data_IF_295235717931
#
_entry.id   IF_295235717931
#
_cell.length_a   1.000
_cell.length_b   1.000
_cell.length_c   1.000
_cell.angle_alpha   90.00
_cell.angle_beta   90.00
_cell.angle_gamma   90.00
#
_symmetry.space_group_name_H-M   'P 1'
#
loop_
_entity.id
_entity.type
_entity.pdbx_description
1 polymer ?
#
# COMPACT_ATOMS: atom_id res chain seq x y z
N UNK A 1 19.16 7.81 -33.79
CA UNK A 1 18.73 6.45 -33.36
C UNK A 1 17.47 7.02 -32.47
N UNK A 2 16.66 6.39 -32.30
CA UNK A 2 15.01 6.64 -31.23
C UNK A 2 15.40 5.47 -30.52
N UNK A 3 15.88 5.96 -29.24
CA UNK A 3 16.67 5.21 -28.07
C UNK A 3 15.09 4.65 -27.59
N UNK A 4 14.50 3.23 -27.09
CA UNK A 4 13.30 3.16 -26.59
C UNK A 4 13.86 3.11 -25.27
N UNK A 5 13.00 4.08 -24.18
CA UNK A 5 13.33 4.75 -23.28
C UNK A 5 12.49 3.77 -22.18
N UNK A 6 11.46 2.99 -22.72
CA UNK A 6 10.48 2.25 -21.71
C UNK A 6 10.82 0.70 -22.27
N UNK A 7 10.82 -0.45 -21.64
CA UNK A 7 10.92 -1.71 -22.10
C UNK A 7 9.06 -1.84 -21.95
N UNK A 8 8.70 -3.51 -21.96
CA UNK A 8 7.41 -3.41 -21.66
C UNK A 8 7.05 -3.67 -20.02
N UNK A 9 7.96 -4.27 -19.56
CA UNK A 9 8.19 -3.90 -17.83
C UNK A 9 8.07 -2.54 -17.44
N UNK A 10 8.80 -1.73 -18.18
CA UNK A 10 8.50 -0.41 -17.39
C UNK A 10 7.41 0.28 -17.84
N UNK A 11 6.86 -0.30 -18.97
CA UNK A 11 5.26 0.58 -19.36
C UNK A 11 4.00 -0.39 -18.77
N UNK A 12 4.03 -1.62 -17.62
CA UNK A 12 3.65 -2.13 -16.96
C UNK A 12 2.99 -1.27 -15.71
N UNK A 13 4.65 -0.90 -15.72
CA UNK A 13 5.22 0.09 -14.05
C UNK A 13 4.00 1.49 -14.25
N UNK A 14 3.80 2.06 -15.34
CA UNK A 14 3.72 3.30 -15.63
C UNK A 14 2.43 3.12 -15.62
N UNK A 15 1.94 2.37 -16.20
CA UNK A 15 0.11 1.95 -16.39
C UNK A 15 -0.13 2.19 -15.01
N UNK A 16 0.69 0.96 -14.08
CA UNK A 16 -0.18 0.61 -12.77
C UNK A 16 0.17 2.39 -12.12
N UNK A 17 1.05 3.21 -12.18
CA UNK A 17 1.18 4.14 -11.55
C UNK A 17 0.20 5.04 -12.08
N UNK A 18 -0.21 5.31 -13.38
CA UNK A 18 -1.10 6.39 -13.61
C UNK A 18 -2.58 5.89 -13.09
N UNK A 19 -3.08 4.09 -13.46
CA UNK A 19 -4.29 4.13 -12.77
C UNK A 19 -4.65 4.58 -11.74
N UNK A 20 -3.46 4.26 -10.52
CA UNK A 20 -3.65 4.14 -9.12
C UNK A 20 -3.59 5.92 -9.00
N UNK A 21 -3.71 6.84 -9.59
CA UNK A 21 -3.34 8.15 -9.75
C UNK A 21 -4.81 8.96 -10.36
N UNK A 22 -4.91 8.04 -11.09
CA UNK A 22 -6.51 8.84 -11.73
C UNK A 22 -7.54 7.96 -11.10
N UNK A 23 -7.44 6.75 -10.61
CA UNK A 23 -8.62 6.32 -9.53
C UNK A 23 -8.61 6.97 -8.47
N UNK A 24 -7.40 7.73 -7.24
CA UNK A 24 -7.65 8.43 -6.58
C UNK A 24 -7.79 9.61 -6.84
N UNK A 25 -7.78 10.42 -7.85
CA UNK A 25 -8.15 11.87 -8.24
C UNK A 25 -9.90 11.39 -7.82
N UNK A 26 -10.24 10.08 -9.18
CA UNK A 26 -11.72 9.95 -8.87
C UNK A 26 -12.17 9.45 -7.82
N UNK A 27 -11.85 9.40 -7.23
CA UNK A 27 -12.54 8.97 -5.62
C UNK A 27 -12.61 10.02 -5.16
N UNK A 28 -11.28 11.41 -4.81
CA UNK A 28 -11.84 12.43 -4.38
C UNK A 28 -12.70 13.31 -5.10
N UNK A 29 -12.86 13.17 -6.21
CA UNK A 29 -13.51 14.21 -7.15
C UNK A 29 -15.21 13.84 -7.15
N UNK A 30 -15.47 12.69 -6.67
CA UNK A 30 -17.06 11.68 -7.03
C UNK A 30 -17.55 12.57 -5.67
N UNK A 31 -16.68 11.68 -4.55
CA UNK A 31 -17.04 11.15 -3.44
C UNK A 31 -16.71 12.51 -2.31
N UNK A 32 -16.69 13.90 -2.98
CA UNK A 32 -17.00 14.94 -1.61
C UNK A 32 -18.11 15.17 -1.59
N UNK A 33 -19.39 14.95 -1.74
CA UNK A 33 -20.81 14.90 -1.66
C UNK A 33 -20.98 13.55 -0.64
N UNK A 34 -20.19 12.92 -0.49
CA UNK A 34 -20.96 11.40 -0.30
C UNK A 34 -21.18 11.30 1.66
N UNK A 35 -21.70 10.41 2.40
CA UNK A 35 -21.80 10.06 3.95
C UNK A 35 -20.82 9.47 4.26
N UNK A 36 -20.17 8.75 3.23
CA UNK A 36 -18.71 7.68 3.75
C UNK A 36 -17.85 8.64 3.72
N UNK A 37 -17.17 9.64 3.62
CA UNK A 37 -16.07 10.40 3.27
C UNK A 37 -14.78 9.97 3.69
N UNK A 38 -14.58 9.71 5.14
CA UNK A 38 -13.43 8.71 5.76
C UNK A 38 -13.12 7.50 4.57
N UNK A 39 -13.65 6.62 4.52
CA UNK A 39 -13.15 6.00 3.68
C UNK A 39 -12.50 5.54 2.15
N UNK A 40 -13.19 6.66 1.54
CA UNK A 40 -12.72 7.10 0.51
C UNK A 40 -11.59 7.71 -0.17
N UNK A 41 -11.43 8.70 1.28
CA UNK A 41 -9.95 9.40 1.40
C UNK A 41 -9.27 8.75 1.75
N UNK A 42 -9.46 7.37 2.59
CA UNK A 42 -8.27 6.64 2.92
C UNK A 42 -7.85 5.84 1.86
N UNK A 43 -9.03 5.14 1.20
CA UNK A 43 -8.65 4.00 -0.42
C UNK A 43 -7.69 5.17 -1.33
N UNK A 44 -8.50 6.80 -1.20
CA UNK A 44 -7.52 7.47 -2.37
C UNK A 44 -5.86 7.81 -1.69
N UNK A 45 -6.41 8.21 -0.62
CA UNK A 45 -4.44 8.32 -0.40
C UNK A 45 -3.85 6.70 -0.25
N UNK A 46 -4.79 6.12 0.19
CA UNK A 46 -3.70 4.46 0.10
C UNK A 46 -3.24 4.22 -1.96
N UNK A 47 -4.10 4.45 -2.89
CA UNK A 47 -3.85 4.72 -4.18
C UNK A 47 -2.64 5.17 -4.46
N UNK A 48 -3.03 6.92 -4.20
CA UNK A 48 -1.78 7.89 -4.18
C UNK A 48 -0.37 7.31 -4.08
N UNK A 49 -0.19 6.89 -2.73
CA UNK A 49 1.10 6.69 -1.88
C UNK A 49 1.10 4.75 -2.93
N UNK A 50 0.43 4.17 -2.99
CA UNK A 50 0.78 2.98 -3.73
C UNK A 50 1.48 3.36 -5.37
N UNK A 51 0.95 4.82 -5.60
CA UNK A 51 1.38 4.81 -7.09
C UNK A 51 3.07 4.82 -7.37
N UNK A 52 3.43 5.81 -6.25
CA UNK A 52 4.70 5.94 -5.63
C UNK A 52 5.71 4.82 -5.67
N UNK A 53 5.16 3.44 -5.50
CA UNK A 53 5.93 2.38 -5.28
C UNK A 53 6.25 2.01 -7.13
N UNK A 54 5.78 1.81 -7.81
CA UNK A 54 6.12 1.31 -9.15
C UNK A 54 6.68 2.63 -9.91
N UNK A 55 6.83 3.70 -9.31
CA UNK A 55 7.74 4.75 -9.63
C UNK A 55 9.03 4.64 -9.00
N UNK A 56 8.96 4.15 -7.75
CA UNK A 56 10.41 3.60 -7.24
C UNK A 56 11.25 3.07 -7.76
N UNK A 57 10.28 1.59 -8.19
CA UNK A 57 10.56 0.72 -9.13
C UNK A 57 11.65 0.67 -10.25
N UNK A 58 10.54 1.74 -11.11
CA UNK A 58 10.75 2.32 -12.49
C UNK A 58 12.32 3.15 -12.19
N UNK A 59 12.78 4.35 -11.52
CA UNK A 59 13.90 4.60 -10.80
C UNK A 59 15.06 3.61 -10.77
N UNK A 60 14.56 2.49 -9.80
CA UNK A 60 15.94 1.52 -9.24
C UNK A 60 16.13 0.60 -10.18
N UNK A 61 15.37 0.35 -11.07
CA UNK A 61 15.52 -1.01 -11.98
C UNK A 61 15.04 -0.61 -13.53
N UNK A 62 14.36 0.25 -13.31
CA UNK A 62 13.94 0.55 -15.06
C UNK A 62 15.53 0.45 -16.41
N UNK A 63 15.11 -0.29 -17.42
CA UNK A 63 16.32 -0.49 -18.04
C UNK A 63 16.66 0.80 -18.62
N UNK A 64 16.26 1.73 -18.78
CA UNK A 64 16.96 2.78 -19.47
C UNK A 64 16.32 4.04 -18.80
N UNK A 65 15.40 3.96 -17.88
CA UNK A 65 14.73 5.23 -17.33
C UNK A 65 15.90 5.27 -15.84
N UNK A 66 16.41 4.26 -15.43
CA UNK A 66 17.47 4.34 -14.44
C UNK A 66 18.91 5.06 -14.64
N UNK A 67 18.82 5.13 -15.81
CA UNK A 67 20.35 5.50 -15.99
C UNK A 67 20.37 6.81 -16.77
N UNK A 68 19.05 7.69 -17.05
CA UNK A 68 19.01 8.96 -16.80
C UNK A 68 19.00 9.88 -15.51
N UNK A 69 17.22 8.95 -14.85
CA UNK A 69 17.43 9.37 -13.23
C UNK A 69 18.98 9.65 -12.33
N UNK A 70 19.48 8.57 -12.97
CA UNK A 70 21.44 9.06 -11.80
C UNK A 70 22.28 9.70 -12.43
N UNK A 71 22.09 9.95 -13.81
CA UNK A 71 22.99 10.69 -14.43
C UNK A 71 22.55 12.16 -14.16
N UNK A 72 20.84 12.31 -14.43
CA UNK A 72 20.42 14.08 -14.47
C UNK A 72 19.76 14.21 -13.21
N UNK A 73 20.04 13.74 -12.29
CA UNK A 73 18.93 13.64 -10.99
C UNK A 73 19.48 12.50 -9.87
N UNK A 74 20.63 12.34 -9.69
CA UNK A 74 20.71 11.23 -8.54
C UNK A 74 20.09 11.56 -7.21
N UNK A 75 19.99 12.78 -6.79
CA UNK A 75 19.31 12.88 -5.52
C UNK A 75 17.82 12.39 -5.44
N UNK A 76 16.87 12.52 -6.38
CA UNK A 76 15.63 12.06 -6.87
C UNK A 76 15.92 10.28 -6.78
N UNK A 77 17.55 9.61 -6.86
CA UNK A 77 17.34 8.14 -6.85
C UNK A 77 16.55 7.14 -5.91
N UNK A 78 16.29 8.00 -4.53
CA UNK A 78 15.21 7.54 -3.03
C UNK A 78 14.61 7.89 -3.03
N UNK A 79 13.78 9.18 -3.45
CA UNK A 79 12.88 10.02 -3.18
C UNK A 79 11.29 9.10 -2.95
N UNK A 80 11.30 7.83 -3.34
CA UNK A 80 10.05 7.19 -3.26
C UNK A 80 10.14 6.14 -2.37
N UNK A 81 10.91 5.80 -2.34
CA UNK A 81 10.82 4.64 -1.34
C UNK A 81 10.28 4.66 0.12
N UNK A 82 9.65 6.39 0.44
CA UNK A 82 8.99 5.91 1.64
C UNK A 82 7.50 5.70 1.33
N UNK A 83 7.09 5.56 0.47
CA UNK A 83 6.14 5.01 0.01
C UNK A 83 5.63 3.69 0.26
N UNK A 84 6.56 2.59 0.68
CA UNK A 84 6.70 1.36 1.35
C UNK A 84 5.90 1.25 2.81
N UNK A 85 6.61 2.47 3.04
CA UNK A 85 6.17 2.84 5.23
C UNK A 85 4.76 2.94 5.14
N UNK A 86 3.59 3.72 4.22
CA UNK A 86 2.74 4.72 4.24
C UNK A 86 2.15 3.21 3.21
N UNK A 87 1.70 2.84 2.52
CA UNK A 87 0.72 2.03 1.45
C UNK A 87 0.01 0.76 2.46
N UNK A 88 0.46 -0.05 3.45
CA UNK A 88 0.42 -1.03 4.39
C UNK A 88 -0.11 -0.37 5.63
N UNK A 89 -0.18 0.84 5.97
CA UNK A 89 -0.72 1.51 6.65
C UNK A 89 -2.12 1.98 6.25
N UNK A 90 -2.24 2.55 5.15
CA UNK A 90 -3.36 2.94 4.98
C UNK A 90 -4.27 2.17 4.41
N UNK A 91 -3.39 1.26 4.09
CA UNK A 91 -4.67 -0.50 3.69
C UNK A 91 -5.42 -0.80 5.00
N UNK A 92 -4.42 -0.74 6.01
CA UNK A 92 -4.73 -1.27 7.25
C UNK A 92 -6.42 -0.18 7.74
N UNK A 93 -6.00 1.35 7.87
CA UNK A 93 -6.97 1.86 7.85
C UNK A 93 -7.52 2.44 7.39
N UNK A 94 -7.85 1.97 6.10
CA UNK A 94 -9.08 1.97 4.83
C UNK A 94 -10.20 0.92 5.21
N UNK A 95 -9.02 -0.79 5.72
CA UNK A 95 -10.20 -1.70 6.25
C UNK A 95 -11.19 -1.59 7.30
N UNK A 96 -9.62 -0.80 8.48
CA UNK A 96 -10.31 -0.11 9.92
C UNK A 96 -11.57 0.44 9.84
N UNK A 97 -11.71 1.64 8.76
CA UNK A 97 -12.82 2.49 8.31
C UNK A 97 -13.98 1.88 7.74
N UNK A 98 -13.71 1.17 7.25
CA UNK A 98 -15.40 0.14 6.42
C UNK A 98 -15.89 -0.63 7.78
N UNK A 99 -15.26 -1.25 8.12
CA UNK A 99 -15.56 -2.14 9.54
C UNK A 99 -16.22 -1.36 10.36
N UNK A 100 -15.51 -0.21 11.28
CA UNK A 100 -16.39 0.30 12.29
C UNK A 100 -16.69 1.75 12.26
N UNK A 101 -17.98 2.14 11.96
CA UNK A 101 -18.59 3.11 11.94
C UNK A 101 -18.30 4.76 12.81
N UNK A 102 -17.20 4.54 13.53
CA UNK A 102 -16.66 5.71 14.19
C UNK A 102 -15.49 5.74 14.17
N UNK A 103 -14.64 5.72 13.43
CA UNK A 103 -13.09 5.92 13.53
C UNK A 103 -12.86 7.05 13.55
N UNK A 104 -12.19 7.18 15.11
CA UNK A 104 -11.33 8.03 15.56
C UNK A 104 -9.71 7.95 15.14
N UNK A 105 -9.19 8.82 14.61
CA UNK A 105 -7.78 8.69 15.13
C UNK A 105 -7.12 9.16 16.67
N UNK A 106 -6.54 7.65 16.78
CA UNK A 106 -6.09 7.58 18.22
C UNK A 106 -4.81 8.01 18.46
N UNK A 107 -3.98 8.48 19.31
CA UNK A 107 -2.47 8.71 20.12
C UNK A 107 -1.66 7.28 19.09
N UNK A 108 -2.75 6.25 19.63
CA UNK A 108 -1.69 4.93 18.97
C UNK A 108 -1.61 4.58 17.83
N UNK A 109 -2.80 5.55 17.17
CA UNK A 109 -2.70 5.20 15.73
C UNK A 109 -1.26 6.13 15.05
N UNK A 110 -0.73 7.11 16.02
CA UNK A 110 0.71 7.49 15.66
C UNK A 110 1.82 7.05 15.71
N UNK A 111 1.68 5.55 16.14
CA UNK A 111 3.11 4.85 16.38
C UNK A 111 2.80 4.14 15.13
N UNK A 112 2.19 4.28 13.87
CA UNK A 112 2.54 3.61 12.58
C UNK A 112 3.07 4.14 12.02
N UNK A 113 3.32 6.02 12.75
CA UNK A 113 4.33 6.36 11.99
C UNK A 113 5.91 6.26 12.13
N UNK A 114 6.06 5.54 13.43
CA UNK A 114 7.61 5.74 14.03
C UNK A 114 8.02 4.47 12.90
N UNK A 115 7.85 3.72 12.05
CA UNK A 115 8.86 2.61 11.04
C UNK A 115 9.27 3.77 10.51
N UNK A 116 8.49 4.63 9.51
CA UNK A 116 8.75 5.69 8.36
C UNK A 116 10.08 6.86 9.32
N UNK A 117 9.74 6.82 10.62
CA UNK A 117 10.53 7.89 11.43
C UNK A 117 12.08 7.45 11.12
N UNK A 118 12.02 6.03 11.82
CA UNK A 118 13.29 5.37 11.43
C UNK A 118 13.90 5.25 10.59
N UNK A 119 12.89 4.91 9.39
CA UNK A 119 13.95 5.50 7.64
C UNK A 119 14.25 6.29 7.70
N UNK A 120 13.38 7.69 8.16
CA UNK A 120 14.12 8.95 7.64
C UNK A 120 15.15 9.14 8.53
N UNK A 121 15.64 8.69 9.83
CA UNK A 121 16.98 8.92 10.31
C UNK A 121 17.83 8.04 9.55
N UNK A 122 17.47 6.98 9.34
CA UNK A 122 18.76 6.24 8.66
C UNK A 122 18.93 6.39 7.48
N UNK A 123 18.20 7.11 6.57
CA UNK A 123 18.35 8.03 5.15
C UNK A 123 19.22 9.04 5.72
N UNK A 124 18.90 9.75 6.56
CA UNK A 124 19.70 11.06 6.79
C UNK A 124 21.28 10.92 6.87
N UNK A 125 21.49 9.46 7.77
CA UNK A 125 22.76 8.86 8.59
C UNK A 125 23.50 8.04 7.78
N UNK A 126 22.82 7.43 6.82
CA UNK A 126 23.59 6.35 6.01
C UNK A 126 23.91 6.72 4.44
N UNK A 127 22.94 7.90 3.84
CA UNK A 127 23.07 9.03 3.05
C UNK A 127 22.73 10.48 3.38
N UNK A 128 22.11 11.03 3.20
CA UNK A 128 21.96 12.39 2.56
C UNK A 128 23.09 13.21 3.80
N UNK A 129 23.38 12.87 4.79
CA UNK A 129 24.74 13.25 5.63
C UNK A 129 25.83 13.37 4.98
N UNK A 130 26.36 12.71 3.69
CA UNK A 130 27.40 12.66 2.69
C UNK A 130 27.32 13.60 1.77
N UNK A 131 28.57 14.15 1.47
CA UNK A 131 28.49 15.30 0.23
C UNK A 131 28.21 14.73 -0.97
N UNK A 132 27.36 15.56 -2.32
CA UNK A 132 26.89 15.80 -3.33
C UNK A 132 27.51 14.44 -4.45
N UNK A 133 28.78 14.64 -4.24
CA UNK A 133 29.79 13.93 -5.01
C UNK A 133 29.82 12.36 -4.68
N UNK A 134 29.75 12.37 -3.53
CA UNK A 134 30.03 10.99 -3.14
C UNK A 134 28.50 10.34 -3.07
N UNK A 135 27.43 10.71 -2.99
CA UNK A 135 26.40 10.66 -3.31
C UNK A 135 25.96 9.95 -4.70
N UNK A 136 26.30 11.10 -5.39
CA UNK A 136 26.55 10.78 -6.59
C UNK A 136 27.15 9.42 -7.25
N UNK A 137 28.31 9.18 -6.83
CA UNK A 137 28.92 7.80 -7.53
C UNK A 137 28.28 6.77 -6.41
N UNK A 138 27.83 6.75 -5.49
CA UNK A 138 27.14 5.75 -4.64
C UNK A 138 25.92 4.93 -5.79
N UNK A 139 25.01 6.21 -6.26
CA UNK A 139 23.75 6.23 -6.52
C UNK A 139 24.24 5.11 -8.58
N UNK A 140 25.53 6.09 -9.27
CA UNK A 140 25.83 5.72 -10.03
C UNK A 140 26.19 4.26 -10.14
N UNK A 141 27.19 4.04 -9.23
CA UNK A 141 27.99 2.60 -8.97
C UNK A 141 27.28 1.63 -7.81
N UNK A 142 26.01 1.95 -7.80
CA UNK A 142 24.58 1.17 -6.88
C UNK A 142 25.28 1.04 -5.72
N UNK A 143 26.46 1.19 -5.13
CA UNK A 143 27.27 0.86 -3.29
C UNK A 143 26.19 1.32 -2.78
N UNK A 144 25.23 2.47 -2.28
CA UNK A 144 24.47 2.34 -1.51
C UNK A 144 23.55 1.18 -1.43
N UNK A 145 22.43 1.36 -3.31
CA UNK A 145 21.25 0.17 -3.05
C UNK A 145 21.81 -1.23 -2.59
N UNK A 146 22.97 -1.79 -2.63
CA UNK A 146 23.69 -3.30 -2.38
C UNK A 146 24.76 -3.05 -1.05
N UNK A 147 24.39 -1.70 -0.16
CA UNK A 147 24.69 -1.83 1.01
C UNK A 147 24.06 -2.77 1.72
N UNK A 148 24.93 -3.11 2.85
CA UNK A 148 24.42 -4.46 4.26
C UNK A 148 23.20 -3.38 4.56
N UNK A 149 23.44 -2.12 5.14
CA UNK A 149 22.63 -1.39 5.81
C UNK A 149 21.25 -1.08 5.06
N UNK A 150 20.85 -1.02 3.40
CA UNK A 150 19.73 -0.21 2.97
C UNK A 150 19.33 -1.65 2.44
N UNK A 151 19.76 -2.77 2.16
CA UNK A 151 19.30 -4.51 2.06
C UNK A 151 18.41 -4.53 3.19
N UNK A 152 19.11 -4.72 4.10
CA UNK A 152 18.72 -4.46 5.78
C UNK A 152 16.96 -3.43 5.86
N UNK A 153 17.19 -2.67 5.61
CA UNK A 153 16.05 -1.54 5.87
C UNK A 153 14.96 -2.16 4.89
N UNK A 154 15.60 -2.64 3.53
CA UNK A 154 13.87 -2.67 2.56
C UNK A 154 13.56 -3.83 2.93
N UNK A 155 14.20 -4.91 3.75
CA UNK A 155 13.80 -6.20 3.89
C UNK A 155 12.57 -5.83 5.26
N UNK A 156 13.45 -4.92 6.28
CA UNK A 156 12.22 -4.97 7.56
C UNK A 156 11.00 -3.90 6.87
N UNK A 157 11.16 -3.52 5.56
CA UNK A 157 9.95 -2.91 5.11
C UNK A 157 9.24 -3.62 4.45
N UNK A 158 9.24 -4.29 4.17
CA UNK A 158 8.41 -5.52 3.11
C UNK A 158 7.90 -6.36 4.03
N UNK A 159 8.70 -6.72 4.88
CA UNK A 159 8.30 -6.95 6.22
C UNK A 159 7.20 -6.89 7.30
N UNK A 160 7.32 -5.48 7.47
CA UNK A 160 6.60 -4.13 7.84
C UNK A 160 5.08 -4.23 7.09
N UNK A 161 4.81 -4.03 5.72
CA UNK A 161 4.06 -4.24 5.01
C UNK A 161 2.90 -5.41 5.02
N UNK A 162 3.70 -6.86 4.58
CA UNK A 162 3.11 -8.20 4.95
C UNK A 162 2.49 -8.24 6.37
N UNK A 163 2.94 -7.56 7.34
CA UNK A 163 2.08 -7.32 8.90
C UNK A 163 1.14 -6.70 9.20
N UNK A 164 1.37 -5.62 8.13
CA UNK A 164 -0.25 -4.71 7.89
C UNK A 164 -0.99 -5.39 7.15
N UNK A 165 -0.88 -6.39 5.91
CA UNK A 165 -1.64 -7.16 5.64
C UNK A 165 -2.49 -8.49 6.76
N UNK A 166 -1.58 -9.06 6.98
CA UNK A 166 -2.05 -9.92 8.35
C UNK A 166 -2.73 -9.20 9.07
N UNK A 167 -2.42 -7.81 9.61
CA UNK A 167 -3.62 -7.30 10.65
C UNK A 167 -5.04 -7.16 10.22
N UNK A 168 -5.17 -6.48 8.84
CA UNK A 168 -5.99 -6.32 7.98
C UNK A 168 -7.35 -8.21 8.06
N UNK A 169 -6.57 -8.84 7.57
CA UNK A 169 -7.23 -10.24 7.50
C UNK A 169 -7.55 -10.49 8.83
N UNK A 170 -6.94 -10.21 9.95
CA UNK A 170 -7.28 -10.77 11.61
C UNK A 170 -8.69 -9.45 11.55
N UNK A 171 -8.17 -8.41 11.15
CA UNK A 171 -9.67 -7.63 11.39
C UNK A 171 -10.81 -8.25 10.46
N UNK A 172 -10.70 -7.98 9.69
CA UNK A 172 -11.80 -9.32 8.65
C UNK A 172 -12.40 -10.52 9.66
N UNK A 173 -11.30 -11.14 9.92
CA UNK A 173 -12.21 -12.46 10.39
C UNK A 173 -13.13 -11.90 12.17
N UNK A 174 -12.54 -10.85 12.54
CA UNK A 174 -12.89 -10.77 13.63
C UNK A 174 -14.45 -9.94 13.52
N UNK A 175 -14.72 -9.15 12.32
CA UNK A 175 -15.66 -8.40 11.98
C UNK A 175 -16.52 -9.43 11.56
N UNK A 176 -16.40 -11.14 10.60
CA UNK A 176 -16.88 -11.98 10.13
C UNK A 176 -17.83 -12.64 10.92
N UNK A 177 -16.77 -12.62 12.44
CA UNK A 177 -17.86 -13.45 13.47
C UNK A 177 -18.40 -12.41 14.45
N UNK A 178 -18.14 -11.47 14.58
CA UNK A 178 -19.17 -9.90 15.22
C UNK A 178 -20.43 -9.80 14.52
N UNK A 179 -20.30 -10.06 12.99
CA UNK A 179 -21.85 -10.20 12.02
C UNK A 179 -22.64 -11.05 12.10
N UNK A 180 -22.14 -12.46 12.36
CA UNK A 180 -22.32 -13.90 12.31
C UNK A 180 -23.54 -13.83 13.72
N UNK A 181 -23.04 -13.20 14.55
CA UNK A 181 -23.64 -13.44 15.67
C UNK A 181 -24.92 -12.28 16.07
N UNK A 182 -24.84 -10.90 14.84
CA UNK A 182 -26.08 -10.14 15.41
C UNK A 182 -26.54 -10.42 14.34
N UNK A 183 -26.71 -10.37 12.92
CA UNK A 183 -27.64 -10.44 11.99
C UNK A 183 -27.84 -11.85 11.15
N UNK A 184 -29.18 -12.14 10.72
CA UNK A 184 -29.14 -13.65 10.48
C UNK A 184 -29.21 -13.54 9.03
N UNK A 185 -29.09 -12.09 8.13
CA UNK A 185 -28.33 -12.25 6.38
C UNK A 185 -26.91 -11.51 6.45
N UNK A 186 -26.25 -11.99 6.17
CA UNK A 186 -24.99 -11.33 5.54
C UNK A 186 -24.88 -11.22 4.20
N UNK A 187 -24.48 -9.79 3.98
CA UNK A 187 -23.79 -9.71 2.41
C UNK A 187 -22.33 -10.21 2.85
N UNK A 188 -22.28 -11.84 2.51
CA UNK A 188 -20.77 -11.95 2.29
C UNK A 188 -20.25 -12.02 1.44
N UNK A 189 -20.35 -11.52 -0.02
CA UNK A 189 -19.95 -11.25 -1.02
C UNK A 189 -18.63 -10.48 -0.54
N UNK A 190 -19.32 -9.26 0.02
CA UNK A 190 -18.62 -7.78 0.54
C UNK A 190 -17.48 -8.18 1.30
N UNK A 191 -17.38 -8.99 2.28
CA UNK A 191 -16.36 -9.06 3.23
C UNK A 191 -15.46 -10.16 2.45
N UNK A 192 -15.82 -11.10 1.39
CA UNK A 192 -15.18 -12.16 0.70
C UNK A 192 -14.35 -11.16 -0.41
N UNK A 193 -14.63 -10.84 -0.79
CA UNK A 193 -13.87 -9.47 -1.89
C UNK A 193 -12.80 -9.04 -1.37
N UNK A 194 -13.17 -8.25 0.13
CA UNK A 194 -12.14 -7.40 0.65
C UNK A 194 -10.91 -8.57 1.29
N UNK A 195 -11.41 -9.57 1.71
CA UNK A 195 -10.47 -10.65 2.20
C UNK A 195 -9.68 -11.30 0.62
N UNK A 196 -10.20 -11.27 -0.34
CA UNK A 196 -9.27 -11.64 -1.71
C UNK A 196 -8.30 -10.72 -1.78
N UNK A 197 -8.76 -9.40 -1.68
CA UNK A 197 -7.65 -7.92 -1.99
C UNK A 197 -6.52 -8.44 -1.21
N UNK A 198 -7.05 -8.41 0.12
CA UNK A 198 -6.06 -8.10 1.11
C UNK A 198 -4.88 -9.43 1.24
N UNK A 199 -5.47 -10.53 0.83
CA UNK A 199 -4.54 -11.62 0.51
C UNK A 199 -3.54 -11.67 -0.52
N UNK A 200 -4.36 -10.80 -1.62
CA UNK A 200 -3.66 -10.28 -2.86
C UNK A 200 -2.26 -9.65 -2.75
N UNK A 201 -2.49 -8.35 -1.80
CA UNK A 201 -1.14 -7.80 -1.04
C UNK A 201 -0.91 -8.62 -0.46
N UNK A 202 -0.53 -9.49 0.25
CA UNK A 202 -0.33 -10.03 1.14
C UNK A 202 0.61 -11.24 0.54
N UNK A 203 0.46 -12.00 -0.38
CA UNK A 203 1.16 -12.71 -1.75
C UNK A 203 2.20 -12.18 -2.46
N UNK A 204 1.79 -10.96 -2.56
CA UNK A 204 3.17 -9.89 -3.22
C UNK A 204 3.92 -9.01 -2.06
N UNK A 205 3.35 -9.02 -1.25
CA UNK A 205 4.06 -8.67 -0.26
C UNK A 205 5.19 -9.32 0.18
N UNK A 206 4.70 -10.38 0.84
CA UNK A 206 5.55 -11.85 1.03
C UNK A 206 6.83 -12.42 -0.28
N UNK A 207 5.84 -11.99 -1.12
CA UNK A 207 7.26 -12.36 -2.24
C UNK A 207 8.12 -11.37 -2.81
N UNK A 208 7.93 -10.28 -2.50
CA UNK A 208 8.74 -9.04 -2.47
C UNK A 208 9.82 -9.25 -1.27
N UNK A 209 9.09 -9.95 0.29
CA UNK A 209 10.17 -10.09 1.34
C UNK A 209 10.64 -11.30 0.50
N UNK A 210 10.29 -12.15 0.44
CA UNK A 210 11.29 -13.17 -0.08
C UNK A 210 12.13 -12.91 -0.58
N UNK A 211 12.35 -11.74 -1.48
CA UNK A 211 13.07 -11.26 -2.93
C UNK A 211 14.09 -10.71 -1.86
N UNK A 212 14.05 -9.38 -0.80
CA UNK A 212 14.74 -8.96 -0.63
C UNK A 212 15.72 -9.26 0.88
N UNK A 213 14.83 -11.02 1.39
CA UNK A 213 15.48 -11.61 2.30
C UNK A 213 17.12 -11.94 1.55
N UNK A 214 16.29 -12.71 0.00
CA UNK A 214 17.67 -13.30 -0.63
C UNK A 214 18.55 -12.33 -1.12
N UNK A 215 18.41 -11.40 -1.42
CA UNK A 215 19.19 -10.01 -1.22
C UNK A 215 20.34 -10.15 -0.05
N UNK A 216 19.75 -10.00 1.30
CA UNK A 216 20.51 -9.97 2.48
C UNK A 216 21.34 -11.40 2.36
N UNK A 217 21.12 -12.77 2.33
CA UNK A 217 21.56 -13.81 2.37
C UNK A 217 22.87 -13.79 1.27
N UNK A 218 22.43 -13.07 0.31
CA UNK A 218 23.56 -13.34 -1.03
C UNK A 218 24.66 -12.30 -0.77
N UNK A 219 24.32 -10.94 -0.01
CA UNK A 219 25.13 -10.13 0.59
C UNK A 219 26.24 -10.57 1.53
N UNK A 220 25.52 -11.32 2.40
CA UNK A 220 26.57 -12.23 3.67
C UNK A 220 27.19 -13.73 3.03
N UNK A 221 27.20 -14.09 2.18
CA UNK A 221 27.72 -14.85 1.30
C UNK A 221 28.52 -14.35 0.09
N UNK A 222 28.87 -13.13 0.28
CA UNK A 222 29.86 -12.42 -0.87
C UNK A 222 29.16 -12.69 -2.47
N UNK A 223 27.93 -13.00 -2.41
CA UNK A 223 27.67 -12.96 -3.79
C UNK A 223 27.52 -11.38 -4.45
N UNK A 224 28.19 -11.71 -5.58
CA UNK A 224 28.20 -10.60 -6.68
C UNK A 224 27.48 -10.36 -7.26
N UNK A 225 26.08 -9.31 -6.97
CA UNK A 225 24.73 -9.20 -7.31
C UNK A 225 24.78 -8.53 -8.63
N UNK A 226 25.94 -8.08 -8.47
CA UNK A 226 26.85 -6.69 -10.17
C UNK A 226 26.63 -7.76 -11.24
N UNK A 227 27.29 -8.91 -11.46
CA UNK A 227 27.56 -9.44 -12.11
C UNK A 227 26.99 -10.76 -12.79
N UNK A 228 26.26 -11.25 -11.74
CA UNK A 228 25.89 -13.20 -11.74
C UNK A 228 24.32 -12.79 -12.98
N UNK A 229 24.62 -13.60 -13.45
CA UNK A 229 23.69 -14.01 -14.51
C UNK A 229 22.28 -14.63 -14.11
N UNK A 230 21.90 -14.15 -12.88
CA UNK A 230 20.61 -14.52 -12.18
C UNK A 230 19.16 -13.97 -12.61
N UNK A 231 18.57 -15.12 -13.51
CA UNK A 231 17.08 -15.15 -14.42
C UNK A 231 16.26 -14.72 -13.31
N UNK A 232 16.36 -15.50 -12.35
CA UNK A 232 15.64 -15.53 -10.97
C UNK A 232 14.95 -14.87 -10.12
N UNK A 233 16.04 -14.00 -9.54
CA UNK A 233 15.81 -12.86 -8.87
C UNK A 233 14.88 -11.75 -9.63
N UNK A 234 15.54 -11.33 -10.89
CA UNK A 234 14.38 -10.84 -11.91
C UNK A 234 13.37 -11.03 -12.24
N UNK A 235 12.91 -12.90 -12.53
CA UNK A 235 11.68 -13.13 -12.63
C UNK A 235 11.59 -12.82 -11.45
N UNK A 236 11.39 -12.98 -10.27
CA UNK A 236 10.45 -12.93 -9.09
C UNK A 236 10.34 -11.61 -9.08
N UNK A 237 11.03 -10.05 -9.12
CA UNK A 237 10.92 -9.00 -9.19
C UNK A 237 9.62 -8.87 -10.54
N UNK A 238 9.63 -9.16 -11.37
CA UNK A 238 9.36 -8.96 -12.62
C UNK A 238 7.83 -9.52 -12.53
N UNK A 239 7.91 -10.60 -11.85
CA UNK A 239 6.41 -11.52 -11.55
C UNK A 239 5.38 -10.97 -10.60
N UNK A 240 6.00 -10.00 -9.29
CA UNK A 240 6.05 -8.98 -8.42
C UNK A 240 4.95 -7.53 -9.36
N UNK A 241 5.99 -7.10 -10.16
CA UNK A 241 4.70 -5.89 -11.49
C UNK A 241 3.93 -6.36 -11.99
N UNK A 242 3.71 -7.65 -12.32
CA UNK A 242 2.45 -7.94 -12.94
C UNK A 242 1.63 -8.57 -11.92
N UNK A 243 1.42 -8.91 -10.89
CA UNK A 243 1.06 -9.76 -9.49
C UNK A 243 0.18 -8.19 -9.33
N UNK A 244 0.88 -6.91 -9.22
CA UNK A 244 0.73 -5.73 -8.30
C UNK A 244 -0.02 -5.07 -9.38
N UNK A 245 0.04 -4.75 -10.47
CA UNK A 245 -0.59 -4.59 -11.87
C UNK A 245 -2.46 -5.13 -12.01
N UNK A 246 -2.26 -6.40 -11.86
CA UNK A 246 -3.50 -7.45 -11.99
C UNK A 246 -4.34 -6.92 -10.71
N UNK A 247 -3.87 -7.08 -9.31
CA UNK A 247 -4.41 -6.44 -7.94
C UNK A 247 -4.87 -4.73 -8.32
N UNK A 248 -4.43 -4.29 -8.84
CA UNK A 248 -4.68 -2.63 -9.08
C UNK A 248 -6.05 -2.30 -9.43
N UNK A 249 -5.63 -3.10 -10.63
CA UNK A 249 -6.81 -3.25 -11.91
C UNK A 249 -8.03 -4.02 -10.84
N UNK A 250 -8.52 -5.04 -10.48
CA UNK A 250 -9.07 -6.08 -9.76
C UNK A 250 -9.64 -5.23 -8.43
N UNK A 251 -9.08 -4.10 -7.82
CA UNK A 251 -9.40 -3.27 -6.99
C UNK A 251 -10.02 -2.07 -7.25
N UNK A 252 -9.71 -1.62 -8.42
CA UNK A 252 -10.70 -0.38 -9.14
C UNK A 252 -12.01 -0.95 -9.71
N UNK A 253 -11.86 -2.13 -10.40
CA UNK A 253 -12.76 -2.92 -10.96
C UNK A 253 -14.20 -3.03 -9.77
N UNK A 254 -13.74 -3.52 -8.66
CA UNK A 254 -14.41 -3.90 -7.32
C UNK A 254 -15.27 -2.36 -6.63
N UNK A 255 -14.06 -1.77 -6.70
CA UNK A 255 -14.74 -0.49 -6.13
C UNK A 255 -15.44 0.39 -6.98
N UNK A 256 -15.19 0.40 -8.15
CA UNK A 256 -16.52 0.68 -9.53
C UNK A 256 -17.87 0.29 -8.95
N UNK A 257 -18.04 -1.20 -9.02
CA UNK A 257 -19.15 -1.92 -8.46
C UNK A 257 -19.64 -1.36 -7.58
N UNK A 258 -18.79 -1.53 -6.79
CA UNK A 258 -19.45 -0.94 -5.32
C UNK A 258 -20.04 0.74 -5.21
N UNK A 259 -19.82 1.33 -6.33
CA UNK A 259 -19.78 2.71 -6.31
C UNK A 259 -21.57 2.86 -7.37
N UNK A 260 -21.80 2.03 -8.55
CA UNK A 260 -22.79 2.00 -8.69
C UNK A 260 -23.94 1.20 -7.91
N UNK A 261 -23.52 0.45 -7.44
CA UNK A 261 -24.86 -0.32 -6.49
C UNK A 261 -25.52 0.66 -5.12
N UNK A 262 -24.79 1.70 -4.94
CA UNK A 262 -25.15 2.68 -3.78
C UNK A 262 -26.32 3.39 -4.21
N UNK A 263 -27.49 2.48 -4.05
CA UNK A 263 -28.92 3.72 -3.64
C UNK A 263 -28.68 4.77 -3.45
N UNK A 264 -28.96 5.94 -2.83
CA UNK A 264 -29.19 7.46 -2.89
C UNK A 264 -30.52 6.97 -1.99
N UNK A 265 -30.62 6.72 -0.90
CA UNK A 265 -31.70 7.09 0.07
C UNK A 265 -31.58 8.69 0.16
N UNK A 266 -32.86 8.94 -0.34
CA UNK A 266 -33.89 10.22 -0.94
C UNK A 266 -33.64 10.60 0.91
N UNK A 267 -33.11 11.81 1.17
CA UNK A 267 -33.95 12.34 3.01
C UNK A 267 -35.04 11.89 3.47
N UNK A 268 -35.83 12.65 2.34
CA UNK A 268 -37.46 12.31 2.85
C UNK A 268 -37.80 11.27 3.43
N UNK A 269 -37.54 10.15 3.16
CA UNK A 269 -37.66 8.51 3.63
C UNK A 269 -37.22 8.57 5.37
N UNK A 270 -36.01 9.25 5.40
CA UNK A 270 -35.60 9.11 7.40
C UNK A 270 -36.99 9.74 8.07
N UNK A 271 -38.05 10.65 7.54
CA UNK A 271 -38.77 11.53 8.51
C UNK A 271 -39.54 10.81 9.05
N UNK A 272 -39.84 9.95 7.70
CA UNK A 272 -40.96 8.70 8.05
C UNK A 272 -40.85 7.71 9.03
N UNK A 273 -39.89 7.28 9.14
CA UNK A 273 -38.92 6.34 9.82
C UNK A 273 -38.65 6.58 11.34
N UNK A 274 -38.22 7.90 11.34
CA UNK A 274 -37.96 8.27 12.91
C UNK A 274 -39.12 8.25 13.50
N UNK A 275 -40.53 8.74 13.46
CA UNK A 275 -41.82 8.61 14.19
C UNK A 275 -42.07 7.09 14.38
N UNK A 276 -41.18 5.99 14.11
CA UNK A 276 -41.74 4.33 14.85
C UNK A 276 -40.58 3.64 15.39
N UNK A 277 -39.28 4.52 15.01
CA UNK A 277 -38.12 3.36 15.52
C UNK A 277 -37.42 3.71 16.39
N UNK A 278 -38.11 4.99 17.19
CA UNK A 278 -37.58 5.78 18.54
C UNK A 278 -37.17 5.09 20.08
N UNK A 279 -37.89 3.93 19.95
CA UNK A 279 -38.24 2.80 21.23
C UNK A 279 -37.19 1.91 21.65
N UNK A 280 -36.59 1.15 20.39
CA UNK A 280 -35.86 -0.51 20.77
C UNK A 280 -34.51 -0.26 20.10
N UNK A 281 -33.83 0.15 19.45
CA UNK A 281 -32.29 -0.04 19.13
C UNK A 281 -31.12 0.91 19.07
N UNK A 282 -30.34 0.97 20.11
CA UNK A 282 -29.11 1.73 19.94
C UNK A 282 -28.54 1.37 21.41
N UNK A 283 -27.86 0.66 22.22
CA UNK A 283 -27.27 1.28 23.74
C UNK A 283 -25.47 1.25 22.84
N UNK A 284 -25.00 2.44 23.08
CA UNK A 284 -23.58 2.76 23.37
C UNK A 284 -22.81 1.68 23.70
N UNK A 285 -23.43 0.77 24.35
CA UNK A 285 -22.14 0.07 25.37
C UNK A 285 -21.50 -1.24 24.42
N UNK A 286 -21.95 -0.99 23.35
CA UNK A 286 -21.15 -1.92 21.99
C UNK A 286 -19.43 -1.92 21.91
N UNK A 287 -19.75 -0.21 21.68
CA UNK A 287 -18.41 0.11 21.04
C UNK A 287 -17.28 0.49 22.32
N UNK A 288 -17.62 0.69 23.69
CA UNK A 288 -17.07 0.89 24.53
C UNK A 288 -16.02 -0.08 24.91
N UNK A 289 -17.02 -1.59 24.80
CA UNK A 289 -16.05 -2.57 24.93
C UNK A 289 -15.11 -3.17 24.03
N UNK A 290 -15.21 -2.57 23.33
CA UNK A 290 -13.90 -3.03 22.37
C UNK A 290 -12.74 -2.60 22.97
N UNK A 291 -12.70 -0.74 22.61
CA UNK A 291 -11.98 0.17 23.27
C UNK A 291 -11.26 -0.24 24.70
N UNK A 292 -11.72 -1.10 25.25
CA UNK A 292 -11.44 -1.83 27.04
C UNK A 292 -10.50 -2.69 26.48
N UNK A 293 -10.54 -3.36 25.55
CA UNK A 293 -9.50 -4.94 25.18
C UNK A 293 -8.33 -4.60 24.48
N UNK A 294 -7.98 -3.44 23.94
CA UNK A 294 -6.60 -2.75 23.33
C UNK A 294 -5.78 -1.58 24.02
#
# INVERSE_FOLDING_TARGET
MNKVIFNFHDVVLLITTMLCIFFALLLVVVNSHSSHKLPNYLLAAFLFIHSLIPLNELILWGSVFKLYVRKDAPEFNFIFEFAYYFDGMLLYFYVKSLIFRVFNVSCKDLLHLVPFLIYVIFMILAFYRHPSNIRTDWVRNETFTYSEGHVVMDYCCRLLRASYCLMCLQLIIRYKDILRATRSRIDETNIRWLSLLVIGFLIVTLSESALSFLKIVGAFLGYEFQHSSFNIYEMIGLEGYYFNFLLVVSLIFSSMRYFIYFDQVKPKDIDHVHGKVSSKILSPDVGIKIDTLM
#
